data_IF_237990062124
#
_entry.id   IF_237990062124
#
_cell.length_a   1.000
_cell.length_b   1.000
_cell.length_c   1.000
_cell.angle_alpha   90.00
_cell.angle_beta   90.00
_cell.angle_gamma   90.00
#
_symmetry.space_group_name_H-M   'P 1'
#
loop_
_entity.id
_entity.type
_entity.pdbx_description
1 polymer ?
#
# COMPACT_ATOMS: atom_id res chain seq x y z
N UNK A 1 -7.60 17.65 14.88
CA UNK A 1 -6.41 17.46 14.61
C UNK A 1 -6.03 16.86 13.65
N UNK A 2 -5.02 17.26 13.50
CA UNK A 2 -4.51 16.63 12.14
C UNK A 2 -3.75 15.67 12.03
N UNK A 3 -3.77 15.09 13.46
CA UNK A 3 -2.91 13.73 13.59
C UNK A 3 -4.25 12.44 12.76
N UNK A 4 -5.10 12.78 12.72
CA UNK A 4 -6.11 11.84 12.33
C UNK A 4 -5.39 10.73 11.11
N UNK A 5 -4.65 11.49 10.12
CA UNK A 5 -4.07 10.61 8.97
C UNK A 5 -3.29 9.15 9.74
N UNK A 6 -2.54 9.98 10.53
CA UNK A 6 -1.66 8.56 11.13
C UNK A 6 -2.34 7.91 12.06
N UNK A 7 -3.43 8.46 12.48
CA UNK A 7 -4.41 7.23 13.47
C UNK A 7 -4.68 5.97 12.80
N UNK A 8 -5.22 6.38 11.19
CA UNK A 8 -5.84 5.60 10.35
C UNK A 8 -4.61 4.62 10.05
N UNK A 9 -3.45 4.88 10.36
CA UNK A 9 -2.58 3.81 9.59
C UNK A 9 -1.75 3.13 10.78
N UNK A 10 -3.13 2.16 11.32
CA UNK A 10 -2.46 0.89 12.75
C UNK A 10 -1.64 0.08 12.23
N UNK A 11 -1.06 -0.36 12.57
CA UNK A 11 0.03 -1.27 12.60
C UNK A 11 -1.09 -2.94 12.04
N UNK A 12 -1.83 -2.83 12.24
CA UNK A 12 -2.87 -3.74 12.49
C UNK A 12 -3.66 -4.09 11.23
N UNK A 13 -3.84 -3.13 10.49
CA UNK A 13 -4.79 -2.45 8.90
C UNK A 13 -3.97 -2.06 7.98
N UNK A 14 -2.55 -2.37 7.64
CA UNK A 14 -1.57 -2.37 6.90
C UNK A 14 -1.00 -3.36 6.48
N UNK A 15 -0.27 -3.64 5.73
CA UNK A 15 1.35 -4.05 5.66
C UNK A 15 1.90 -3.39 4.07
N UNK A 16 3.31 -3.13 4.24
CA UNK A 16 4.23 -2.53 3.94
C UNK A 16 5.15 -3.68 2.85
N UNK A 17 5.02 -3.39 1.40
CA UNK A 17 6.08 -4.34 0.42
C UNK A 17 5.54 -4.62 -0.20
N UNK A 18 6.07 -5.40 -1.63
CA UNK A 18 5.68 -6.29 -2.72
C UNK A 18 4.97 -7.50 -1.65
N UNK A 19 5.99 -8.13 -1.57
CA UNK A 19 5.93 -9.77 -0.88
C UNK A 19 4.44 -9.73 -0.30
N UNK A 20 4.65 -8.85 0.78
CA UNK A 20 3.20 -8.73 2.04
C UNK A 20 1.78 -8.50 1.41
N UNK A 21 1.77 -7.56 0.33
CA UNK A 21 1.07 -6.81 -0.61
C UNK A 21 0.24 -8.23 -1.51
N UNK A 22 1.31 -8.61 -1.73
CA UNK A 22 0.85 -9.71 -2.84
C UNK A 22 -0.02 -10.88 -2.14
N UNK A 23 0.71 -11.18 -0.84
CA UNK A 23 0.22 -12.40 0.09
C UNK A 23 -1.52 -11.52 0.69
N UNK A 24 -1.73 -10.30 0.78
CA UNK A 24 -2.51 -10.03 1.10
C UNK A 24 -3.95 -10.16 0.02
N UNK A 25 -3.69 -9.66 -0.97
CA UNK A 25 -3.96 -9.72 -2.04
C UNK A 25 -4.78 -10.92 -2.34
N UNK A 26 -3.81 -12.22 -2.60
CA UNK A 26 -4.69 -13.16 -2.44
C UNK A 26 -5.74 -13.73 -1.46
N UNK A 27 -5.44 -13.55 -0.57
CA UNK A 27 -6.37 -13.55 0.39
C UNK A 27 -7.58 -12.59 0.83
N UNK A 28 -7.54 -11.98 -0.21
CA UNK A 28 -8.86 -10.90 -0.58
C UNK A 28 -9.24 -10.10 1.12
N UNK A 29 -8.04 -9.74 1.31
CA UNK A 29 -8.20 -8.86 2.71
C UNK A 29 -8.09 -7.58 2.26
N UNK A 30 -7.40 -6.97 1.29
CA UNK A 30 -7.15 -5.48 0.97
C UNK A 30 -8.03 -4.66 0.11
N UNK A 31 -8.44 -3.91 0.96
CA UNK A 31 -9.50 -3.09 0.61
C UNK A 31 -8.74 -1.29 0.08
N UNK A 32 -7.47 -1.24 0.16
CA UNK A 32 -7.23 -0.40 -0.85
C UNK A 32 -5.60 -0.25 -1.18
N UNK A 33 -5.05 0.65 -2.00
CA UNK A 33 -3.41 0.12 -2.13
C UNK A 33 -2.83 1.77 -1.91
N UNK A 34 -1.82 1.71 -1.75
CA UNK A 34 -1.07 3.30 -2.00
C UNK A 34 0.52 2.77 -2.45
N UNK A 35 0.68 3.41 -3.51
CA UNK A 35 1.59 3.05 -4.32
C UNK A 35 2.47 4.07 -4.76
N UNK A 36 4.06 3.48 -4.32
CA UNK A 36 4.53 4.81 -4.80
C UNK A 36 5.61 5.05 -6.43
N UNK A 37 5.18 6.23 -7.07
CA UNK A 37 5.23 6.45 -8.36
C UNK A 37 6.44 6.01 -8.92
N UNK A 38 8.23 6.25 -7.96
CA UNK A 38 9.29 5.85 -8.45
C UNK A 38 9.45 4.33 -8.00
N UNK A 39 8.84 3.50 -8.34
CA UNK A 39 8.85 1.86 -8.01
C UNK A 39 8.94 1.10 -9.96
N UNK A 40 9.73 0.18 -9.66
CA UNK A 40 10.40 -0.13 -10.98
C UNK A 40 8.81 -0.43 -12.08
N UNK A 41 9.23 -0.33 -12.97
CA UNK A 41 7.73 -0.72 -14.07
C UNK A 41 7.42 -2.04 -13.90
N UNK A 42 8.16 -2.88 -13.76
CA UNK A 42 8.02 -4.46 -13.47
C UNK A 42 7.25 -4.62 -12.65
N UNK A 43 7.56 -3.93 -11.57
CA UNK A 43 7.09 -4.24 -10.38
C UNK A 43 5.64 -3.86 -9.89
N UNK A 44 5.63 -2.37 -10.58
CA UNK A 44 4.21 -1.46 -11.17
C UNK A 44 3.15 -2.78 -11.72
N UNK A 45 3.77 -3.46 -12.90
CA UNK A 45 2.67 -4.24 -13.76
C UNK A 45 2.68 -5.38 -13.03
N UNK A 46 2.89 -5.91 -12.31
CA UNK A 46 2.85 -7.23 -11.36
C UNK A 46 1.79 -6.83 -10.75
N UNK A 47 1.67 -5.26 -10.10
CA UNK A 47 0.81 -5.46 -8.44
C UNK A 47 -0.31 -4.99 -9.24
N UNK A 48 -0.25 -4.03 -10.40
CA UNK A 48 -1.28 -3.59 -11.39
C UNK A 48 -2.55 -4.62 -11.82
N UNK A 49 -1.44 -5.70 -12.24
CA UNK A 49 -2.29 -7.06 -13.05
C UNK A 49 -3.05 -7.27 -11.98
N UNK A 50 -2.83 -7.70 -10.85
CA UNK A 50 -3.56 -8.04 -9.89
C UNK A 50 -4.85 -7.46 -9.13
N UNK A 51 -4.75 -5.62 -9.02
CA UNK A 51 -5.86 -5.28 -8.90
C UNK A 51 -6.74 -5.05 -9.91
N UNK A 52 -6.13 -5.37 -11.36
CA UNK A 52 -7.54 -4.98 -12.08
C UNK A 52 -8.49 -6.48 -11.73
N UNK A 53 -8.02 -7.51 -11.60
CA UNK A 53 -8.38 -8.39 -11.65
C UNK A 53 -9.53 -8.29 -10.42
N UNK A 54 -8.91 -7.76 -9.60
CA UNK A 54 -9.88 -7.59 -7.89
C UNK A 54 -10.43 -6.47 -8.03
N UNK A 55 -10.65 -5.21 -8.60
CA UNK A 55 -11.40 -4.00 -8.84
C UNK A 55 -10.93 -3.42 -7.17
N UNK A 56 -9.74 -3.45 -7.08
CA UNK A 56 -9.31 -3.03 -5.51
C UNK A 56 -8.78 -1.14 -6.12
N UNK A 57 -9.24 -0.37 -5.04
CA UNK A 57 -8.69 1.02 -5.51
C UNK A 57 -7.15 0.98 -5.31
N UNK A 58 -6.63 2.25 -6.05
CA UNK A 58 -5.13 2.87 -5.26
C UNK A 58 -4.81 4.11 -5.46
N UNK A 59 -4.03 4.55 -4.96
CA UNK A 59 -3.43 6.15 -4.56
C UNK A 59 -2.22 6.05 -5.05
N UNK A 60 -1.64 6.89 -5.88
CA UNK A 60 -0.20 6.84 -6.17
C UNK A 60 0.32 7.95 -5.20
N UNK A 61 1.50 7.78 -4.72
CA UNK A 61 2.66 8.41 -4.11
C UNK A 61 3.17 8.93 -4.84
N UNK A 62 3.85 10.18 -4.56
CA UNK A 62 5.35 10.94 -5.37
C UNK A 62 6.40 10.10 -5.18
N UNK A 63 7.03 9.90 -4.05
CA UNK A 63 8.32 8.79 -3.95
C UNK A 63 7.65 7.81 -3.03
N UNK A 64 8.58 7.40 -3.16
CA UNK A 64 9.05 6.04 -1.66
C UNK A 64 9.10 6.84 -0.34
N UNK A 65 10.22 7.61 -0.24
CA UNK A 65 10.40 8.17 0.77
C UNK A 65 9.03 8.54 1.14
N UNK A 66 8.30 9.45 0.13
CA UNK A 66 6.96 10.06 1.48
C UNK A 66 6.07 8.89 1.65
N UNK A 67 5.83 7.70 0.62
CA UNK A 67 5.37 6.67 1.45
C UNK A 67 5.83 6.44 2.77
N UNK A 68 7.11 6.24 3.34
CA UNK A 68 7.22 5.86 3.82
C UNK A 68 7.33 6.45 5.20
N UNK A 69 7.40 7.84 5.05
CA UNK A 69 7.02 8.89 5.84
C UNK A 69 5.53 8.93 6.53
N UNK A 70 4.89 8.64 5.24
CA UNK A 70 3.45 8.64 5.42
C UNK A 70 2.98 7.37 6.70
N UNK A 71 3.32 6.10 6.28
CA UNK A 71 3.07 5.30 7.25
C UNK A 71 4.17 5.11 8.53
N UNK A 72 4.92 6.11 8.64
CA UNK A 72 6.01 6.32 9.98
C UNK A 72 6.70 5.35 9.77
N UNK A 73 7.44 4.84 8.96
CA UNK A 73 8.32 4.04 8.78
C UNK A 73 9.29 4.12 8.84
N UNK A 74 11.07 3.81 9.12
CA UNK A 74 12.06 4.45 8.86
C UNK A 74 12.95 4.74 7.56
N UNK A 75 12.13 3.84 6.52
CA UNK A 75 12.64 3.30 5.70
C UNK A 75 12.00 3.75 4.44
N UNK A 76 12.41 3.44 2.90
CA UNK A 76 11.48 3.72 1.71
C UNK A 76 10.79 2.66 1.82
N UNK A 77 9.07 3.12 1.05
CA UNK A 77 8.01 2.05 1.46
C UNK A 77 8.14 2.30 -0.79
N UNK A 78 7.79 0.95 -0.89
CA UNK A 78 7.23 0.93 -2.31
C UNK A 78 5.53 0.28 -2.83
N UNK A 79 5.15 0.14 -1.64
CA UNK A 79 3.39 -0.32 -1.33
C UNK A 79 2.63 -0.71 -0.30
N UNK A 80 1.89 -0.23 -0.35
CA UNK A 80 0.94 -0.06 1.38
C UNK A 80 -0.01 -0.74 1.24
N UNK A 81 -0.24 -2.17 1.80
CA UNK A 81 -1.91 -2.59 1.45
C UNK A 81 -2.66 -2.51 2.57
N UNK A 82 -3.79 -1.41 2.28
CA UNK A 82 -4.45 -1.12 3.67
C UNK A 82 -5.82 -2.61 3.35
N UNK A 83 -5.64 -3.12 4.92
CA UNK A 83 -6.40 -4.04 5.44
C UNK A 83 -8.03 -3.77 5.92
N UNK A 84 -9.38 -4.45 5.19
CA UNK A 84 -10.65 -4.34 5.54
C UNK A 84 -10.36 -4.48 7.52
N UNK A 85 -10.72 -3.53 7.81
CA UNK A 85 -10.73 -3.24 9.05
C UNK A 85 -11.61 -3.83 9.97
N UNK A 86 -12.63 -4.90 9.56
CA UNK A 86 -13.27 -6.41 10.18
C UNK A 86 -12.73 -7.24 10.32
#
# INVERSE_FOLDING_TARGET
MSNEKVARFNKQQYVVGLKETLKALNKDQVTSLIIARDVEVHLMTRVLSQINQKNIPYTLFSSKKELGEYVGINVNATIVAIFNEN
#
